data_IF_053589653475
#
_entry.id   IF_053589653475
#
_cell.length_a   1.000
_cell.length_b   1.000
_cell.length_c   1.000
_cell.angle_alpha   90.00
_cell.angle_beta   90.00
_cell.angle_gamma   90.00
#
_symmetry.space_group_name_H-M   'P 1'
#
loop_
_entity.id
_entity.type
_entity.pdbx_description
1 polymer ?
#
# COMPACT_ATOMS: atom_id res chain seq x y z
N UNK A 1 -16.97 6.06 -3.45
CA UNK A 1 -16.29 4.57 -4.51
C UNK A 1 -14.41 4.67 -4.39
N UNK A 2 -14.11 4.36 -5.20
CA UNK A 2 -12.60 4.30 -5.73
C UNK A 2 -12.98 5.44 -6.60
N UNK A 3 -11.74 6.73 -6.95
CA UNK A 3 -11.86 7.34 -7.85
C UNK A 3 -11.00 6.72 -9.59
N UNK A 4 -10.91 5.49 -9.07
CA UNK A 4 -10.44 4.62 -10.41
C UNK A 4 -11.51 3.87 -10.94
N UNK A 5 -12.10 4.06 -11.81
CA UNK A 5 -13.59 3.49 -12.51
C UNK A 5 -13.26 2.07 -12.48
N UNK A 6 -12.18 1.76 -12.43
CA UNK A 6 -11.96 0.00 -12.42
C UNK A 6 -11.88 -0.77 -11.60
N UNK A 7 -11.86 0.05 -10.11
CA UNK A 7 -11.65 -0.61 -8.77
C UNK A 7 -10.28 -0.44 -8.42
N UNK A 8 -10.05 -0.99 -6.99
CA UNK A 8 -8.60 -0.64 -6.17
C UNK A 8 -7.93 -1.55 -6.76
N UNK A 9 -6.32 -1.15 -7.11
CA UNK A 9 -5.50 -2.22 -7.20
C UNK A 9 -4.09 -2.04 -6.29
N UNK A 10 -3.65 -3.20 -5.70
CA UNK A 10 -2.85 -2.79 -4.83
C UNK A 10 -1.94 -4.37 -4.62
N UNK A 11 -1.07 -4.04 -5.38
CA UNK A 11 -0.23 -5.26 -5.29
C UNK A 11 1.50 -5.18 -5.35
N UNK A 12 2.41 -6.26 -4.58
CA UNK A 12 3.28 -6.04 -4.75
C UNK A 12 4.31 -7.65 -5.05
N UNK A 13 5.20 -7.53 -6.03
CA UNK A 13 6.05 -7.99 -6.45
C UNK A 13 7.52 -8.33 -5.85
N UNK A 14 8.00 -9.17 -5.32
CA UNK A 14 8.88 -9.49 -4.55
C UNK A 14 10.11 -10.90 -5.19
N UNK A 15 11.15 -10.06 -5.92
CA UNK A 15 11.95 -10.98 -6.72
C UNK A 15 13.14 -11.21 -5.62
N UNK A 16 13.32 -12.49 -5.10
CA UNK A 16 14.03 -13.02 -4.46
C UNK A 16 14.99 -14.05 -5.27
N UNK A 17 15.92 -14.13 -4.79
CA UNK A 17 17.09 -15.45 -5.00
C UNK A 17 16.77 -16.48 -5.60
N UNK A 18 15.76 -17.30 -5.05
CA UNK A 18 14.97 -18.71 -5.33
C UNK A 18 13.78 -18.52 -6.02
N UNK A 19 12.84 -17.60 -6.02
CA UNK A 19 11.76 -17.29 -6.37
C UNK A 19 11.50 -16.14 -6.54
N UNK A 20 9.60 -15.79 -6.29
CA UNK A 20 9.32 -14.40 -6.23
C UNK A 20 8.16 -14.60 -5.52
N UNK A 21 7.68 -13.58 -4.63
CA UNK A 21 6.52 -13.43 -3.99
C UNK A 21 5.40 -12.31 -4.72
N UNK A 22 4.27 -12.62 -5.01
CA UNK A 22 3.34 -11.95 -5.24
C UNK A 22 2.63 -11.64 -3.84
N UNK A 23 2.14 -10.36 -3.51
CA UNK A 23 1.27 -9.71 -2.81
C UNK A 23 0.20 -8.94 -2.94
N UNK A 24 -1.31 -9.87 -2.79
CA UNK A 24 -2.43 -8.78 -3.11
C UNK A 24 -2.78 -9.27 -4.25
N UNK A 25 -3.86 -9.01 -4.98
CA UNK A 25 -4.95 -8.98 -6.18
C UNK A 25 -6.15 -8.27 -6.68
N UNK A 26 -5.92 -7.87 -7.99
CA UNK A 26 -7.07 -6.98 -8.30
C UNK A 26 -8.58 -7.34 -7.84
N UNK A 27 -8.92 -8.74 -7.98
CA UNK A 27 -9.63 -9.64 -8.11
C UNK A 27 -10.26 -9.65 -6.51
N UNK A 28 -11.23 -9.23 -6.02
CA UNK A 28 -12.18 -9.55 -5.48
C UNK A 28 -12.44 -11.29 -4.96
N UNK A 29 -12.06 -11.62 -4.02
CA UNK A 29 -12.30 -13.19 -3.63
C UNK A 29 -13.72 -13.63 -3.50
N UNK A 30 -13.87 -14.53 -3.67
CA UNK A 30 -15.58 -15.28 -3.80
C UNK A 30 -16.61 -14.74 -4.08
N UNK A 31 -16.22 -14.00 -5.38
CA UNK A 31 -17.61 -13.57 -6.42
C UNK A 31 -16.73 -13.71 -7.68
N UNK A 32 -17.81 -14.84 -8.56
CA UNK A 32 -17.41 -14.92 -10.02
C UNK A 32 -18.38 -15.42 -10.50
N UNK A 33 -18.62 -15.13 -11.98
CA UNK A 33 -20.10 -15.39 -12.47
C UNK A 33 -19.13 -16.35 -13.87
N UNK A 34 -20.05 -17.31 -14.45
CA UNK A 34 -19.51 -17.51 -16.33
C UNK A 34 -21.44 -17.39 -17.11
N UNK A 35 -21.03 -16.55 -17.85
CA UNK A 35 -21.88 -16.39 -18.65
C UNK A 35 -21.24 -16.95 -20.35
N UNK A 36 -22.48 -17.34 -21.29
CA UNK A 36 -22.04 -17.92 -22.92
C UNK A 36 -21.00 -16.69 -23.45
N UNK A 37 -21.81 -15.23 -23.04
CA UNK A 37 -21.42 -14.00 -23.71
C UNK A 37 -20.18 -13.45 -23.67
N UNK A 38 -19.75 -13.81 -22.41
CA UNK A 38 -18.74 -13.44 -21.57
C UNK A 38 -17.60 -14.13 -21.04
N UNK A 39 -17.83 -15.38 -20.89
CA UNK A 39 -17.10 -16.36 -20.52
C UNK A 39 -16.94 -15.86 -18.53
N UNK A 40 -15.80 -16.43 -18.00
CA UNK A 40 -15.43 -16.30 -16.39
C UNK A 40 -15.06 -14.68 -16.05
N UNK A 41 -15.95 -13.84 -15.31
CA UNK A 41 -15.74 -12.98 -14.64
C UNK A 41 -15.41 -12.88 -13.34
N UNK A 42 -14.69 -12.08 -12.36
CA UNK A 42 -15.08 -11.34 -11.01
C UNK A 42 -14.92 -10.25 -11.11
N UNK A 43 -15.21 -9.23 -9.71
CA UNK A 43 -15.14 -8.40 -9.22
C UNK A 43 -13.52 -7.93 -9.20
N UNK A 44 -13.34 -6.64 -9.34
CA UNK A 44 -12.70 -5.60 -8.93
C UNK A 44 -12.46 -5.23 -7.38
N UNK A 45 -11.45 -5.32 -6.25
CA UNK A 45 -11.77 -4.72 -4.85
C UNK A 45 -12.26 -3.07 -4.98
N UNK A 46 -13.57 -3.18 -4.84
CA UNK A 46 -14.52 -1.76 -4.50
C UNK A 46 -13.53 -0.28 -3.92
N UNK A 47 -12.77 -0.92 -2.97
CA UNK A 47 -12.41 0.60 -2.47
C UNK A 47 -10.71 0.07 -1.60
N UNK A 48 -10.02 0.78 -1.73
CA UNK A 48 -8.97 0.56 -0.31
C UNK A 48 -9.75 0.48 0.98
N UNK A 49 -10.68 1.11 1.06
CA UNK A 49 -11.52 1.22 2.89
C UNK A 49 -11.98 -0.34 2.93
N UNK A 50 -12.36 -0.99 1.86
CA UNK A 50 -12.57 -2.71 2.14
C UNK A 50 -11.24 -3.65 2.38
N UNK A 51 -10.60 -2.97 1.43
CA UNK A 51 -9.09 -4.07 1.34
C UNK A 51 -8.17 -3.51 2.73
N UNK A 52 -8.13 -2.76 3.18
CA UNK A 52 -7.42 -1.89 4.15
C UNK A 52 -8.30 -2.26 5.77
N UNK A 53 -8.98 -2.75 5.68
CA UNK A 53 -10.25 -2.70 6.83
C UNK A 53 -10.17 -2.87 8.30
N UNK A 54 -9.26 -4.27 7.72
CA UNK A 54 -8.85 -5.60 8.76
C UNK A 54 -7.25 -4.97 9.45
N UNK A 55 -6.44 -4.17 8.31
CA UNK A 55 -4.75 -3.49 8.64
C UNK A 55 -5.64 -2.21 9.69
N UNK A 56 -6.53 -1.32 9.30
CA UNK A 56 -6.69 -0.36 10.27
C UNK A 56 -6.71 -0.63 11.51
N UNK A 57 -7.76 -1.60 11.99
CA UNK A 57 -8.56 -2.39 13.09
C UNK A 57 -6.68 -2.93 13.31
N UNK A 58 -6.50 -3.60 12.64
CA UNK A 58 -4.83 -3.72 13.66
C UNK A 58 -4.12 -2.87 14.32
N UNK A 59 -4.02 -2.01 13.21
CA UNK A 59 -3.12 -0.46 13.37
C UNK A 59 -3.44 -0.39 14.62
N UNK A 60 -5.12 0.38 15.07
CA UNK A 60 -5.26 0.92 16.00
C UNK A 60 -5.58 0.14 17.61
N UNK A 61 -5.64 -1.22 17.08
CA UNK A 61 -5.24 -2.16 18.44
C UNK A 61 -3.86 -2.31 18.87
N UNK A 62 -2.53 -2.31 17.57
CA UNK A 62 -1.48 -2.18 17.58
C UNK A 62 -1.26 -0.84 19.00
N UNK A 63 -1.24 0.14 18.51
CA UNK A 63 -1.44 1.74 18.90
C UNK A 63 -1.91 1.75 20.18
N UNK A 64 -3.30 0.88 20.89
CA UNK A 64 -3.47 0.95 21.92
C UNK A 64 -2.81 0.05 23.06
N UNK A 65 -2.38 -0.65 22.37
CA UNK A 65 -1.77 -1.99 23.09
C UNK A 65 -0.58 -1.16 23.35
N UNK A 66 0.38 -0.48 22.52
CA UNK A 66 1.12 0.16 23.08
C UNK A 66 1.38 1.65 23.86
N UNK A 67 0.27 2.17 24.14
CA UNK A 67 -0.24 3.07 24.88
C UNK A 67 -0.23 2.29 26.50
N UNK A 68 -1.33 1.13 26.44
CA UNK A 68 -1.61 0.48 27.61
C UNK A 68 0.02 0.23 28.53
N UNK A 69 0.94 -0.87 27.34
CA UNK A 69 1.93 -1.40 28.13
C UNK A 69 3.11 -0.07 28.37
N UNK A 70 3.09 0.88 27.88
CA UNK A 70 3.86 2.12 28.15
C UNK A 70 5.42 1.65 26.88
N UNK A 71 5.10 1.00 25.82
CA UNK A 71 6.08 0.46 24.94
C UNK A 71 5.93 1.44 23.60
N UNK A 72 6.88 1.36 23.03
CA UNK A 72 7.18 2.05 21.58
C UNK A 72 6.22 1.62 20.36
N UNK A 73 5.75 2.58 19.97
CA UNK A 73 5.33 1.93 18.84
C UNK A 73 6.02 1.02 17.74
N UNK A 74 4.93 0.14 17.28
CA UNK A 74 5.83 -0.44 15.74
C UNK A 74 5.99 0.43 14.54
N UNK A 75 5.25 1.52 14.31
CA UNK A 75 5.69 2.78 13.79
C UNK A 75 6.31 4.01 14.24
N UNK A 76 6.92 4.84 13.97
CA UNK A 76 7.68 5.51 14.52
C UNK A 76 7.60 6.90 13.96
N UNK A 77 7.80 8.24 14.60
CA UNK A 77 7.77 9.71 13.47
C UNK A 77 9.23 9.31 12.72
N UNK A 78 10.10 8.44 13.05
CA UNK A 78 11.03 8.18 11.97
C UNK A 78 11.01 7.82 10.75
N UNK A 79 9.95 6.80 10.75
CA UNK A 79 9.54 6.03 9.33
C UNK A 79 8.94 7.07 8.87
N UNK A 80 7.52 7.73 9.23
CA UNK A 80 6.97 8.76 8.64
C UNK A 80 7.97 9.69 8.03
N UNK A 81 9.28 10.80 8.63
CA UNK A 81 9.87 11.31 7.78
C UNK A 81 10.76 10.50 6.82
N UNK A 82 11.40 9.27 6.94
CA UNK A 82 11.62 8.76 6.01
C UNK A 82 10.94 8.35 4.52
N UNK A 83 9.33 8.24 4.84
CA UNK A 83 8.14 8.54 3.55
C UNK A 83 8.37 9.25 3.25
N UNK A 84 8.47 10.74 3.91
CA UNK A 84 8.38 12.43 2.86
C UNK A 84 9.95 12.80 2.46
N UNK A 85 11.15 12.20 2.70
CA UNK A 85 12.15 12.34 2.07
C UNK A 85 11.97 11.33 1.08
N UNK A 86 11.29 10.46 0.86
CA UNK A 86 11.38 9.48 -0.52
C UNK A 86 10.24 10.33 -1.39
N UNK A 87 9.61 10.53 -1.27
CA UNK A 87 8.00 12.06 -1.91
C UNK A 87 8.54 13.13 -2.77
N UNK A 88 10.00 13.63 -1.56
CA UNK A 88 10.60 14.17 -1.65
C UNK A 88 11.76 14.59 -3.05
N UNK A 89 12.32 13.34 -3.00
CA UNK A 89 13.60 13.04 -3.76
C UNK A 89 12.58 12.47 -5.10
N UNK A 90 11.15 11.80 -5.03
CA UNK A 90 10.77 11.30 -6.70
C UNK A 90 10.23 12.57 -6.96
N UNK A 91 9.66 13.58 -6.50
CA UNK A 91 8.78 14.62 -7.39
C UNK A 91 10.02 15.49 -7.48
N UNK A 92 11.28 15.92 -7.26
CA UNK A 92 12.52 16.61 -8.05
C UNK A 92 12.83 15.23 -9.49
N UNK A 93 12.89 14.04 -8.85
CA UNK A 93 13.50 12.88 -9.77
C UNK A 93 12.00 13.40 -11.30
N UNK A 94 11.24 13.54 -11.21
CA UNK A 94 10.21 13.48 -11.79
C UNK A 94 9.88 14.43 -12.41
N UNK A 95 10.58 16.38 -11.74
CA UNK A 95 10.61 17.19 -12.52
C UNK A 95 12.26 17.11 -12.91
N UNK A 96 12.52 16.81 -12.87
CA UNK A 96 14.42 16.97 -13.62
C UNK A 96 14.13 15.79 -14.51
N UNK A 97 13.84 14.93 -14.99
CA UNK A 97 13.49 13.49 -15.52
C UNK A 97 14.88 12.71 -15.06
N UNK A 98 15.67 13.14 -14.32
CA UNK A 98 16.77 11.95 -13.38
C UNK A 98 16.89 11.58 -12.13
N UNK A 99 17.63 10.70 -11.83
CA UNK A 99 17.81 9.85 -10.37
C UNK A 99 18.44 11.21 -9.20
N UNK A 100 17.46 11.04 -8.52
CA UNK A 100 17.73 11.63 -7.08
C UNK A 100 17.79 10.95 -5.85
N UNK A 101 18.76 10.65 -5.44
CA UNK A 101 19.52 9.89 -4.08
C UNK A 101 18.07 10.51 -3.22
N UNK A 102 17.77 9.43 -2.40
CA UNK A 102 16.66 9.76 -0.99
C UNK A 102 17.54 9.33 0.34
N UNK A 103 17.43 10.01 1.26
CA UNK A 103 17.84 9.94 2.80
C UNK A 103 18.82 11.33 2.70
N UNK A 104 19.06 12.05 1.90
CA UNK A 104 19.85 12.91 1.95
C UNK A 104 19.08 14.55 1.96
N UNK A 105 18.16 14.48 1.69
CA UNK A 105 17.30 16.02 2.21
C UNK A 105 17.00 16.32 3.35
N UNK A 106 17.22 17.59 3.80
CA UNK A 106 16.71 18.02 5.16
C UNK A 106 15.02 18.45 4.58
N UNK A 107 14.21 16.95 5.46
CA UNK A 107 12.98 17.44 5.59
C UNK A 107 12.55 18.84 6.16
N UNK A 108 12.50 20.09 6.04
CA UNK A 108 12.44 20.92 6.85
C UNK A 108 10.64 20.37 7.89
N UNK A 109 11.07 20.34 8.97
CA UNK A 109 9.57 20.18 9.62
C UNK A 109 8.88 21.78 9.83
#
# INVERSE_FOLDING_TARGET
TCPAHYGYDARVEILCEKGVLFVGSARRHGCEWITVESGLHGEAVASWRTLFRDAYLAEMESFVASVLDDQLTKVTGADGRWAVEAVVAINESLRTGMPVPCGTAEVKA
#
